data_IF_129496873588
#
_entry.id   IF_129496873588
#
_cell.length_a   1.000
_cell.length_b   1.000
_cell.length_c   1.000
_cell.angle_alpha   90.00
_cell.angle_beta   90.00
_cell.angle_gamma   90.00
#
_symmetry.space_group_name_H-M   'P 1'
#
loop_
_entity.id
_entity.type
_entity.pdbx_description
1 polymer ?
#
# COMPACT_ATOMS: atom_id res chain seq x y z
N UNK A 1 -31.02 -1.53 21.81
CA UNK A 1 -30.25 -2.49 20.46
C UNK A 1 -29.98 -1.77 20.43
N UNK A 2 -28.81 -2.10 20.42
CA UNK A 2 -27.06 -1.04 19.84
C UNK A 2 -27.24 -1.63 18.53
N UNK A 3 -27.64 -0.07 17.28
CA UNK A 3 -27.13 -0.28 16.03
C UNK A 3 -25.76 0.00 16.17
N UNK A 4 -25.32 -1.23 15.64
CA UNK A 4 -24.00 -1.60 14.64
C UNK A 4 -23.90 -0.72 13.62
N UNK A 5 -23.49 0.25 13.53
CA UNK A 5 -23.26 1.57 12.28
C UNK A 5 -22.57 0.69 11.51
N UNK A 6 -22.37 0.25 10.40
CA UNK A 6 -21.65 -0.17 8.88
C UNK A 6 -20.24 0.70 9.28
N UNK A 7 -19.10 0.11 10.03
CA UNK A 7 -17.92 1.09 10.06
C UNK A 7 -17.00 0.14 9.19
N UNK A 8 -17.69 1.24 8.18
CA UNK A 8 -16.56 0.42 6.84
C UNK A 8 -15.39 0.76 7.03
N UNK A 9 -14.01 0.32 5.93
CA UNK A 9 -13.44 0.58 6.24
C UNK A 9 -13.09 2.19 5.41
N UNK A 10 -12.60 3.19 6.06
CA UNK A 10 -12.67 4.64 5.54
C UNK A 10 -12.06 4.96 4.19
N UNK A 11 -10.81 3.90 4.28
CA UNK A 11 -10.31 4.21 2.99
C UNK A 11 -10.62 3.60 1.94
N UNK A 12 -10.47 4.38 0.31
CA UNK A 12 -10.82 3.31 -0.85
C UNK A 12 -9.89 3.52 -1.38
N UNK A 13 -9.07 2.12 -1.52
CA UNK A 13 -8.14 1.39 -2.60
C UNK A 13 -8.04 2.33 -3.93
N UNK A 14 -7.10 2.92 -4.28
CA UNK A 14 -7.21 3.52 -6.17
C UNK A 14 -5.99 3.47 -6.67
N UNK A 15 -5.44 1.95 -6.05
CA UNK A 15 -3.89 1.44 -6.66
C UNK A 15 -2.91 2.15 -6.20
N UNK A 16 -3.00 3.78 -5.78
CA UNK A 16 -1.51 4.51 -5.27
C UNK A 16 -1.38 4.60 -4.46
N UNK A 17 -2.51 4.31 -3.40
CA UNK A 17 -2.42 4.26 -1.93
C UNK A 17 -2.73 3.05 -0.86
N UNK A 18 -2.60 1.84 -1.51
CA UNK A 18 -2.17 0.87 -1.51
C UNK A 18 -1.56 0.36 0.71
N UNK A 19 0.03 1.05 0.63
CA UNK A 19 0.29 1.06 1.70
C UNK A 19 -0.53 1.69 2.84
N UNK A 20 -1.37 2.86 2.69
CA UNK A 20 -1.84 3.57 3.82
C UNK A 20 -3.33 2.70 4.17
N UNK A 21 -4.18 2.25 2.71
CA UNK A 21 -5.47 1.66 2.39
C UNK A 21 -4.92 0.29 3.67
N UNK A 22 -3.75 -0.72 2.86
CA UNK A 22 -3.88 -1.70 3.98
C UNK A 22 -3.72 -1.85 4.92
N UNK A 23 -2.39 -0.84 6.01
CA UNK A 23 -2.42 -0.54 7.21
C UNK A 23 -3.92 -0.01 8.03
N UNK A 24 -4.94 0.95 7.01
CA UNK A 24 -6.21 1.43 7.78
C UNK A 24 -7.00 0.03 7.49
N UNK A 25 -7.14 -0.87 6.69
CA UNK A 25 -7.83 -2.06 6.78
C UNK A 25 -7.10 -2.70 7.87
N UNK A 26 -6.02 -3.07 8.06
CA UNK A 26 -5.67 -4.27 8.92
C UNK A 26 -5.68 -3.56 10.22
N UNK A 27 -5.88 -2.54 10.74
CA UNK A 27 -6.05 -1.79 11.72
C UNK A 27 -7.51 -2.33 12.23
N UNK A 28 -8.33 -1.90 10.83
CA UNK A 28 -10.14 -2.00 11.64
C UNK A 28 -10.64 -3.63 11.57
N UNK A 29 -9.67 -4.67 10.91
CA UNK A 29 -10.32 -5.83 10.84
C UNK A 29 -9.49 -6.83 12.49
N UNK A 30 -8.50 -5.88 12.69
CA UNK A 30 -7.83 -6.61 13.92
C UNK A 30 -8.78 -5.90 15.18
N UNK A 31 -8.71 -4.31 15.34
CA UNK A 31 -9.79 -3.89 16.21
C UNK A 31 -10.94 -4.73 16.57
N UNK A 32 -11.51 -5.85 15.28
CA UNK A 32 -12.99 -6.34 15.70
C UNK A 32 -12.39 -8.03 15.51
N UNK A 33 -11.44 -8.30 15.70
CA UNK A 33 -11.13 -9.69 15.80
C UNK A 33 -10.99 -10.78 14.61
N UNK A 34 -11.14 -9.98 13.41
CA UNK A 34 -11.55 -10.41 12.10
C UNK A 34 -10.42 -10.75 11.24
N UNK A 35 -9.15 -10.24 11.36
CA UNK A 35 -7.90 -10.43 10.90
C UNK A 35 -8.22 -12.60 11.06
N UNK A 36 -7.72 -12.89 11.48
CA UNK A 36 -8.04 -14.51 11.18
C UNK A 36 -8.56 -14.85 10.24
N UNK A 37 -9.30 -14.67 9.86
CA UNK A 37 -10.06 -14.76 8.23
C UNK A 37 -8.88 -14.82 7.37
N UNK A 38 -7.70 -13.55 6.98
CA UNK A 38 -6.78 -13.10 6.30
C UNK A 38 -5.49 -14.28 6.83
N UNK A 39 -5.37 -14.11 8.11
CA UNK A 39 -3.81 -14.91 8.32
C UNK A 39 -4.61 -15.38 9.80
N UNK A 40 -4.59 -16.78 9.31
CA UNK A 40 -5.32 -17.50 10.41
C UNK A 40 -4.01 -18.02 10.93
N UNK A 41 -4.49 -18.05 12.63
CA UNK A 41 -3.50 -18.42 13.54
C UNK A 41 -2.98 -19.85 13.17
N UNK A 42 -1.96 -20.04 13.18
CA UNK A 42 -1.16 -21.10 12.99
C UNK A 42 -1.53 -22.65 13.69
N UNK A 43 -2.17 -23.73 13.64
CA UNK A 43 -2.54 -24.68 14.00
C UNK A 43 -4.16 -24.92 14.26
N UNK A 44 -5.09 -23.56 13.78
CA UNK A 44 -6.56 -23.30 14.09
C UNK A 44 -7.09 -23.88 12.91
N UNK A 45 -7.02 -25.55 12.60
CA UNK A 45 -7.90 -26.37 11.59
C UNK A 45 -9.45 -26.22 12.36
N UNK A 46 -10.62 -26.28 11.19
CA UNK A 46 -11.73 -26.24 11.56
C UNK A 46 -11.84 -27.99 12.31
N UNK A 47 -12.52 -28.30 12.96
CA UNK A 47 -12.61 -29.95 13.30
C UNK A 47 -13.53 -30.55 11.98
N UNK A 48 -13.15 -31.11 11.58
CA UNK A 48 -13.77 -32.36 10.49
C UNK A 48 -14.97 -32.91 10.89
N UNK A 49 -16.03 -32.68 10.68
CA UNK A 49 -17.45 -32.46 10.70
C UNK A 49 -18.36 -32.15 11.80
N UNK A 50 -17.82 -30.58 12.04
CA UNK A 50 -18.77 -29.81 12.86
C UNK A 50 -19.18 -28.74 11.65
N UNK A 51 -20.20 -28.94 11.11
CA UNK A 51 -21.27 -28.18 10.11
C UNK A 51 -21.18 -26.83 10.83
N UNK A 52 -21.86 -26.82 11.79
CA UNK A 52 -22.05 -25.28 12.69
C UNK A 52 -20.84 -24.56 12.59
N UNK A 53 -19.75 -24.96 12.98
CA UNK A 53 -18.79 -24.30 13.10
C UNK A 53 -18.22 -23.70 11.69
N UNK A 54 -18.39 -24.92 10.67
CA UNK A 54 -18.15 -24.24 9.13
C UNK A 54 -19.00 -23.37 8.82
N UNK A 55 -20.36 -23.55 8.81
CA UNK A 55 -20.57 -22.23 8.24
C UNK A 55 -20.51 -20.67 9.41
N UNK A 56 -20.56 -20.90 10.47
CA UNK A 56 -19.96 -19.92 11.00
C UNK A 56 -18.91 -19.07 10.91
N UNK A 57 -17.80 -19.43 10.38
CA UNK A 57 -16.73 -19.84 9.62
C UNK A 57 -16.64 -18.99 8.54
N UNK A 58 -17.54 -19.58 7.46
CA UNK A 58 -17.88 -18.98 5.84
C UNK A 58 -18.37 -17.59 6.01
N UNK A 59 -19.40 -17.49 7.17
CA UNK A 59 -20.28 -16.26 7.28
C UNK A 59 -19.02 -15.13 7.88
N UNK A 60 -18.33 -15.25 8.60
CA UNK A 60 -17.28 -14.81 9.03
C UNK A 60 -16.20 -14.44 7.70
N UNK A 61 -15.83 -15.08 7.05
CA UNK A 61 -15.41 -14.93 5.97
C UNK A 61 -15.83 -14.14 4.99
N UNK A 62 -16.86 -14.21 5.07
CA UNK A 62 -17.90 -13.48 3.70
C UNK A 62 -18.15 -12.20 4.24
N UNK A 63 -17.94 -11.64 5.53
CA UNK A 63 -17.78 -10.25 5.89
C UNK A 63 -17.08 -9.89 5.79
N UNK A 64 -15.67 -10.18 6.13
CA UNK A 64 -14.53 -9.53 6.23
C UNK A 64 -13.84 -9.58 4.23
N UNK A 65 -14.49 -10.47 3.82
CA UNK A 65 -14.62 -10.41 1.92
C UNK A 65 -15.13 -9.21 1.41
N UNK A 66 -16.22 -8.43 2.08
CA UNK A 66 -18.03 -7.94 1.98
C UNK A 66 -17.31 -6.22 2.34
N UNK A 67 -16.38 -6.37 3.56
CA UNK A 67 -15.78 -5.29 4.00
C UNK A 67 -14.74 -5.06 3.43
N UNK A 68 -13.57 -5.59 2.68
CA UNK A 68 -12.64 -5.65 1.60
C UNK A 68 -13.51 -5.05 0.67
N UNK A 69 -14.38 -5.57 -0.13
CA UNK A 69 -14.79 -5.28 -1.34
C UNK A 69 -15.16 -3.88 -1.45
N UNK A 70 -15.90 -3.50 -0.34
CA UNK A 70 -16.39 -1.95 -0.15
C UNK A 70 -15.36 -0.94 0.00
N UNK A 71 -14.20 -1.60 0.37
CA UNK A 71 -13.04 -0.29 0.62
C UNK A 71 -12.43 -0.36 -0.92
N UNK A 72 -12.56 -1.11 -2.06
CA UNK A 72 -12.40 -1.03 -3.42
C UNK A 72 -12.89 0.19 -4.59
N UNK A 73 -12.09 1.03 -5.24
CA UNK A 73 -12.60 1.64 -6.43
C UNK A 73 -13.29 0.98 -7.45
N UNK A 74 -14.21 1.33 -7.90
CA UNK A 74 -14.97 0.49 -8.64
C UNK A 74 -13.65 -0.53 -9.99
N UNK A 75 -12.92 0.22 -10.76
CA UNK A 75 -12.27 -0.88 -11.18
C UNK A 75 -11.46 -1.93 -10.77
N UNK A 76 -11.15 -1.41 -9.54
CA UNK A 76 -10.50 -2.66 -8.67
C UNK A 76 -11.32 -3.52 -8.40
N UNK A 77 -12.73 -3.38 -7.49
CA UNK A 77 -13.38 -3.85 -7.47
C UNK A 77 -13.75 -5.22 -8.39
N UNK A 78 -14.08 -4.70 -9.77
CA UNK A 78 -14.38 -5.72 -10.51
C UNK A 78 -13.67 -6.47 -10.76
N UNK A 79 -12.03 -5.80 -10.76
CA UNK A 79 -11.20 -6.96 -11.30
C UNK A 79 -10.62 -8.22 -10.55
N UNK A 80 -11.38 -7.85 -9.13
CA UNK A 80 -11.13 -8.60 -8.34
C UNK A 80 -11.96 -9.43 -7.23
N UNK A 81 -13.20 -9.10 -8.04
CA UNK A 81 -14.69 -9.49 -7.70
C UNK A 81 -15.04 -11.01 -7.59
N UNK A 82 -13.92 -11.72 -8.18
CA UNK A 82 -14.29 -13.17 -8.22
C UNK A 82 -13.25 -14.22 -7.00
N UNK A 83 -12.64 -13.51 -5.94
CA UNK A 83 -12.68 -14.03 -4.96
C UNK A 83 -13.29 -14.49 -4.39
N UNK A 84 -12.85 -15.67 -3.88
CA UNK A 84 -14.29 -16.36 -3.14
C UNK A 84 -13.66 -16.23 -1.16
N UNK A 85 -12.72 -15.85 -0.76
CA UNK A 85 -12.10 -15.76 0.67
C UNK A 85 -11.55 -14.31 1.05
N UNK A 86 -11.70 -14.03 1.88
CA UNK A 86 -11.33 -12.90 2.43
C UNK A 86 -9.66 -12.93 2.06
N UNK A 87 -9.19 -14.08 2.41
CA UNK A 87 -7.30 -14.57 2.33
C UNK A 87 -7.67 -14.54 0.90
N UNK A 88 -8.04 -14.68 0.08
CA UNK A 88 -7.43 -14.84 -1.39
C UNK A 88 -7.69 -13.02 -1.79
N UNK A 89 -8.59 -12.48 -1.80
CA UNK A 89 -8.71 -11.11 -2.10
C UNK A 89 -7.46 -10.85 -1.74
N UNK A 90 -7.30 -10.61 0.01
CA UNK A 90 -6.09 -9.91 0.56
C UNK A 90 -4.79 -9.98 -0.48
N UNK A 91 -4.30 -11.08 -0.33
CA UNK A 91 -3.09 -11.65 -0.96
C UNK A 91 -3.09 -11.31 -2.13
N UNK A 92 -4.09 -11.60 -3.32
CA UNK A 92 -4.12 -10.90 -4.63
C UNK A 92 -3.92 -9.22 -4.69
N UNK A 93 -4.56 -8.24 -3.84
CA UNK A 93 -4.64 -7.33 -3.93
C UNK A 93 -3.00 -7.44 -2.77
N UNK A 94 -2.48 -7.63 -2.61
CA UNK A 94 -1.06 -7.44 -1.84
C UNK A 94 0.15 -7.65 -2.83
N UNK A 95 -0.24 -8.44 -3.85
CA UNK A 95 0.69 -8.99 -5.00
C UNK A 95 0.10 -7.87 -5.62
N UNK A 96 -0.28 -7.42 -6.42
CA UNK A 96 -0.87 -6.44 -7.44
C UNK A 96 -0.41 -5.02 -7.01
N UNK A 97 -0.64 -4.74 -5.88
CA UNK A 97 -0.65 -3.22 -5.05
C UNK A 97 0.92 -3.25 -4.19
N UNK A 98 1.15 -4.32 -3.72
CA UNK A 98 2.39 -4.12 -2.44
C UNK A 98 3.79 -4.46 -3.44
N UNK A 99 3.93 -4.85 -4.58
CA UNK A 99 5.22 -5.04 -5.21
C UNK A 99 5.78 -3.46 -6.17
N UNK A 100 4.58 -2.43 -5.78
CA UNK A 100 5.41 -1.36 -6.26
C UNK A 100 6.37 -0.90 -5.93
N UNK A 101 7.42 -1.43 -6.47
CA UNK A 101 8.78 -1.33 -5.92
C UNK A 101 8.99 0.11 -4.96
N UNK A 102 9.37 -0.50 -3.96
CA UNK A 102 9.34 0.90 -2.95
C UNK A 102 10.02 1.81 -3.21
N UNK A 103 10.99 1.88 -4.31
CA UNK A 103 11.96 2.75 -5.02
C UNK A 103 10.68 3.94 -6.02
N UNK A 104 9.54 3.17 -6.59
CA UNK A 104 8.71 4.35 -7.31
C UNK A 104 7.83 5.11 -6.21
N UNK A 105 7.36 4.62 -5.06
CA UNK A 105 6.47 5.46 -4.20
C UNK A 105 7.44 6.44 -2.97
N UNK A 106 8.69 5.56 -3.04
CA UNK A 106 10.01 6.69 -2.12
C UNK A 106 10.35 7.86 -3.08
N UNK A 107 10.57 7.68 -4.31
CA UNK A 107 10.81 8.46 -5.75
C UNK A 107 9.61 9.82 -5.68
N UNK A 108 7.73 9.19 -5.64
CA UNK A 108 6.78 9.68 -5.66
C UNK A 108 6.71 10.56 -4.47
N UNK A 109 6.52 10.16 -3.12
CA UNK A 109 6.38 11.06 -2.16
C UNK A 109 7.85 11.95 -2.08
N UNK A 110 9.04 11.86 -2.54
CA UNK A 110 9.90 12.87 -2.43
C UNK A 110 9.70 14.06 -3.94
N UNK A 111 9.13 13.46 -4.44
CA UNK A 111 8.58 14.50 -6.18
C UNK A 111 7.35 15.41 -5.29
N UNK A 112 6.87 14.51 -4.75
CA UNK A 112 5.39 15.25 -3.85
C UNK A 112 6.00 16.25 -2.58
N UNK A 113 6.67 16.13 -2.07
CA UNK A 113 7.25 17.09 -1.04
C UNK A 113 8.07 18.08 -1.62
N UNK A 114 8.83 17.48 -2.57
CA UNK A 114 9.24 18.74 -3.43
C UNK A 114 8.98 19.74 -3.64
N UNK A 115 7.80 19.19 -4.18
CA UNK A 115 6.87 20.07 -4.84
C UNK A 115 5.54 21.17 -3.93
N UNK A 116 5.87 20.25 -2.76
CA UNK A 116 4.22 20.69 -1.52
C UNK A 116 4.77 22.30 -1.05
N UNK A 117 3.92 22.77 -1.42
CA UNK A 117 3.71 23.97 -1.21
C UNK A 117 2.78 24.72 -0.39
N UNK A 118 2.29 25.70 0.47
CA UNK A 118 1.23 25.90 1.18
C UNK A 118 -0.05 26.74 0.27
N UNK A 119 0.39 27.09 -0.64
CA UNK A 119 -0.55 28.42 -1.24
C UNK A 119 -1.31 28.72 -0.70
N UNK A 120 -2.47 28.70 -1.02
CA UNK A 120 -3.53 29.42 -0.64
C UNK A 120 -4.42 28.28 0.55
N UNK A 121 -3.52 27.33 0.82
CA UNK A 121 -4.51 26.50 1.57
C UNK A 121 -4.44 26.81 3.56
N UNK A 122 -5.30 26.51 4.24
CA UNK A 122 -4.93 26.66 5.55
C UNK A 122 -3.85 25.44 6.19
N UNK A 123 -3.11 26.13 7.22
CA UNK A 123 -2.13 25.59 7.70
C UNK A 123 -2.38 23.83 8.22
N UNK A 124 -3.76 23.85 9.11
CA UNK A 124 -3.92 22.62 9.22
C UNK A 124 -3.98 21.17 8.42
N UNK A 125 -4.26 21.66 7.30
CA UNK A 125 -4.95 21.19 5.60
C UNK A 125 -3.02 21.07 5.24
N UNK A 126 -2.28 21.72 5.13
CA UNK A 126 -1.30 21.83 4.63
C UNK A 126 0.02 20.60 5.58
N UNK A 127 0.32 21.23 6.58
CA UNK A 127 0.89 20.31 7.75
C UNK A 127 0.12 18.78 7.51
N UNK A 128 -0.94 18.89 7.83
CA UNK A 128 -1.52 17.42 7.42
C UNK A 128 -0.92 16.58 6.16
N UNK A 129 -0.92 16.80 5.36
CA UNK A 129 -0.43 16.41 3.85
C UNK A 129 1.04 16.24 4.10
N UNK A 130 1.62 17.33 4.50
CA UNK A 130 3.23 17.03 4.88
C UNK A 130 3.78 15.87 5.84
N UNK A 131 2.81 15.68 7.17
CA UNK A 131 3.00 15.20 7.76
C UNK A 131 2.58 13.82 7.42
N UNK A 132 1.85 12.96 6.18
CA UNK A 132 1.29 12.23 6.08
C UNK A 132 2.59 11.45 5.14
N UNK A 133 3.06 12.44 4.16
CA UNK A 133 4.63 12.18 3.27
C UNK A 133 5.13 11.70 4.06
N UNK A 134 5.64 12.34 5.18
CA UNK A 134 6.71 11.97 6.20
C UNK A 134 6.41 10.61 6.43
N UNK A 135 5.37 10.22 7.27
CA UNK A 135 5.02 9.15 7.80
C UNK A 135 5.06 7.86 7.47
N UNK A 136 4.75 8.21 5.77
CA UNK A 136 5.19 7.07 5.17
C UNK A 136 6.49 7.33 4.33
N UNK A 137 6.58 8.01 3.70
CA UNK A 137 8.60 7.81 3.88
C UNK A 137 9.42 7.23 4.96
N UNK A 138 8.91 7.50 6.11
CA UNK A 138 9.55 6.48 7.49
C UNK A 138 9.34 5.03 7.21
N UNK A 139 8.04 4.75 6.84
CA UNK A 139 7.63 3.32 7.02
C UNK A 139 7.98 2.14 5.78
N UNK A 140 8.80 3.46 4.64
CA UNK A 140 9.14 2.63 3.72
C UNK A 140 10.49 2.63 3.82
N UNK A 141 11.32 3.28 4.40
CA UNK A 141 12.30 4.08 4.26
C UNK A 141 12.77 3.74 6.37
N UNK A 142 12.36 3.03 6.87
CA UNK A 142 13.05 3.19 8.32
C UNK A 142 14.31 3.35 8.81
N UNK A 143 14.84 3.84 9.77
CA UNK A 143 15.70 4.31 10.62
C UNK A 143 16.42 2.59 10.67
N UNK A 144 17.94 3.15 10.04
CA UNK A 144 18.65 1.75 10.05
C UNK A 144 20.10 2.27 10.65
N UNK A 145 21.13 1.45 11.01
CA UNK A 145 22.64 1.54 11.16
C UNK A 145 23.36 0.95 10.10
N UNK A 146 22.74 0.20 9.32
CA UNK A 146 23.16 -0.87 8.60
C UNK A 146 23.87 0.16 7.48
N UNK A 147 25.36 0.50 7.03
CA UNK A 147 26.14 0.93 6.71
C UNK A 147 25.64 0.83 4.91
N UNK A 148 25.31 -0.51 4.65
CA UNK A 148 25.36 -0.99 3.48
C UNK A 148 23.45 -0.38 2.88
N UNK A 149 22.69 -0.43 3.67
CA UNK A 149 21.90 0.62 3.56
C UNK A 149 21.80 1.40 3.07
N UNK A 150 22.09 2.28 4.40
CA UNK A 150 22.42 3.77 4.00
C UNK A 150 23.45 4.98 2.90
N UNK A 151 23.92 3.67 2.33
CA UNK A 151 25.01 3.84 0.84
C UNK A 151 24.04 3.65 -0.07
N UNK A 152 23.13 2.64 -0.03
CA UNK A 152 22.16 2.31 -1.15
C UNK A 152 21.27 3.74 -1.58
N UNK A 153 20.88 3.68 -0.44
CA UNK A 153 19.52 4.84 -0.02
C UNK A 153 20.39 5.83 -0.63
N UNK A 154 21.39 6.33 -0.51
CA UNK A 154 21.60 7.65 -0.53
C UNK A 154 22.19 7.73 -2.43
N UNK A 155 22.90 6.26 -2.70
CA UNK A 155 22.84 6.13 -4.38
C UNK A 155 21.32 6.35 -4.93
N UNK A 156 20.40 5.52 -4.67
CA UNK A 156 18.97 5.75 -4.57
C UNK A 156 18.46 7.43 -5.40
N UNK A 157 18.86 8.09 -3.81
CA UNK A 157 18.71 9.65 -3.99
C UNK A 157 18.79 10.11 -4.76
N UNK A 158 20.80 9.91 -5.30
CA UNK A 158 21.48 10.18 -6.60
C UNK A 158 20.39 10.35 -7.82
N UNK A 159 20.12 9.35 -7.88
CA UNK A 159 19.36 8.86 -9.24
C UNK A 159 17.61 9.29 -9.22
N UNK A 160 17.44 9.30 -8.46
CA UNK A 160 15.80 10.09 -8.07
C UNK A 160 16.12 11.98 -8.39
N UNK A 161 17.04 12.50 -7.60
CA UNK A 161 17.63 13.49 -8.10
C UNK A 161 17.36 13.75 -9.50
N UNK A 162 18.26 13.39 -10.19
CA UNK A 162 18.27 12.92 -11.46
C UNK A 162 16.97 13.10 -12.20
N UNK A 163 16.09 11.84 -12.25
CA UNK A 163 14.85 11.13 -12.78
C UNK A 163 13.73 12.79 -12.66
N UNK A 164 13.81 13.59 -11.66
CA UNK A 164 13.07 14.28 -11.08
C UNK A 164 13.25 15.86 -12.04
N UNK A 165 14.26 15.49 -12.05
CA UNK A 165 14.73 16.97 -12.95
C UNK A 165 14.86 16.69 -14.47
N UNK A 166 14.52 15.70 -15.05
CA UNK A 166 14.29 15.38 -16.69
C UNK A 166 13.23 15.75 -16.99
N UNK A 167 13.35 16.45 -18.22
CA UNK A 167 12.06 16.77 -19.24
C UNK A 167 10.90 15.72 -19.19
N UNK A 168 9.70 16.13 -19.30
CA UNK A 168 8.31 15.13 -19.08
C UNK A 168 8.48 13.99 -20.82
N UNK A 169 8.92 14.50 -21.60
CA UNK A 169 9.13 13.49 -22.21
C UNK A 169 9.77 11.94 -22.29
N UNK A 170 10.80 11.99 -20.97
CA UNK A 170 11.61 10.65 -20.08
C UNK A 170 10.43 10.36 -19.15
N UNK A 171 9.41 10.38 -19.41
CA UNK A 171 8.38 10.18 -18.18
C UNK A 171 8.23 8.47 -18.54
N UNK A 172 8.04 7.85 -19.13
CA UNK A 172 8.39 6.24 -19.15
C UNK A 172 9.67 5.96 -19.69
N UNK A 173 10.33 6.44 -19.71
CA UNK A 173 12.24 6.03 -19.42
C UNK A 173 12.34 5.70 -17.64
N UNK A 174 11.60 6.91 -16.99
CA UNK A 174 11.50 6.76 -15.61
C UNK A 174 10.41 5.72 -14.76
N UNK A 175 9.61 5.63 -15.19
CA UNK A 175 8.62 4.80 -15.29
C UNK A 175 9.64 2.95 -14.57
N UNK A 176 9.87 2.98 -16.41
CA UNK A 176 10.66 1.54 -16.27
C UNK A 176 11.50 1.22 -15.65
N UNK A 177 12.57 2.54 -15.31
CA UNK A 177 14.01 2.34 -14.15
C UNK A 177 13.11 2.23 -13.06
N UNK A 178 12.42 2.47 -12.79
CA UNK A 178 11.59 2.46 -11.12
C UNK A 178 10.59 1.33 -11.17
N UNK A 179 10.58 0.87 -12.07
CA UNK A 179 10.24 -0.43 -12.07
C UNK A 179 10.96 -2.00 -11.60
N UNK A 180 12.29 -1.68 -12.17
CA UNK A 180 13.22 -2.59 -11.53
C UNK A 180 13.77 -2.89 -10.57
N UNK A 181 13.94 -3.75 -9.49
CA UNK A 181 14.08 -4.42 -8.51
C UNK A 181 15.28 -3.81 -8.00
N UNK A 182 15.91 -3.58 -7.94
CA UNK A 182 17.32 -2.30 -8.00
C UNK A 182 17.24 -1.43 -9.02
N UNK A 183 17.63 -0.19 -8.43
CA UNK A 183 18.13 1.36 -9.53
C UNK A 183 19.07 0.59 -9.95
N UNK A 184 19.13 1.53 -11.32
CA UNK A 184 20.62 1.43 -11.90
C UNK A 184 21.31 2.52 -11.27
N UNK A 185 23.01 2.16 -11.71
CA UNK A 185 23.71 3.24 -11.29
C UNK A 185 23.51 4.86 -11.62
N UNK A 186 23.74 5.90 -11.26
CA UNK A 186 23.43 7.63 -12.12
C UNK A 186 24.32 7.01 -13.68
N UNK A 187 25.62 6.34 -13.39
CA UNK A 187 25.95 6.11 -14.97
C UNK A 187 25.17 5.63 -16.07
N UNK A 188 24.37 4.46 -15.49
CA UNK A 188 23.45 3.67 -16.20
C UNK A 188 22.09 4.41 -16.71
N UNK A 189 21.83 5.29 -15.60
CA UNK A 189 21.13 6.20 -16.14
C UNK A 189 21.19 7.19 -16.86
N UNK A 190 22.17 7.95 -17.10
CA UNK A 190 22.89 8.88 -17.61
C UNK A 190 23.08 8.32 -19.66
N UNK A 191 23.48 7.35 -19.39
CA UNK A 191 23.53 5.95 -20.49
C UNK A 191 22.39 6.00 -21.84
N UNK A 192 21.25 6.03 -20.80
CA UNK A 192 19.70 5.51 -21.32
C UNK A 192 18.89 6.81 -21.76
N UNK A 193 19.60 8.21 -21.88
CA UNK A 193 18.63 9.05 -21.94
C UNK A 193 19.47 9.66 -23.29
#
# INVERSE_FOLDING_TARGET
MEETRPTAIRLILNGENYLLWSRATKTNLYGRGLWSQIEPAKGKKIQEGDEEALEKWMQKDQLVLSLIHSSLRDPIFESYSYCETAQELWDTIKKMYGDITNLSRVFEIKKELNSLTQEDQDFTKHFGKYRSLLAEMDMLRPSTKDLKIIEERKEQDRVFGLLQTLHPRFNDLVKHILREEKLPSLENVCSQI
#
